data_IF_877273169060
#
_entry.id   IF_877273169060
#
_cell.length_a   1.000
_cell.length_b   1.000
_cell.length_c   1.000
_cell.angle_alpha   90.00
_cell.angle_beta   90.00
_cell.angle_gamma   90.00
#
_symmetry.space_group_name_H-M   'P 1'
#
loop_
_entity.id
_entity.type
_entity.pdbx_description
1 polymer ?
#
# COMPACT_ATOMS: atom_id res chain seq x y z
N UNK A 1 -8.66 27.14 3.14
CA UNK A 1 -9.73 27.51 2.83
C UNK A 1 -10.54 25.68 2.76
N UNK A 2 -10.86 25.82 3.71
CA UNK A 2 -11.55 24.20 3.35
C UNK A 2 -12.21 24.22 2.52
N UNK A 3 -12.66 23.65 1.38
CA UNK A 3 -13.89 23.25 0.34
C UNK A 3 -14.78 22.21 0.53
N UNK A 4 -15.51 21.99 0.70
CA UNK A 4 -16.27 20.80 0.32
C UNK A 4 -17.67 20.08 1.22
N UNK A 5 -18.27 21.26 1.98
CA UNK A 5 -19.61 20.04 2.51
C UNK A 5 -20.81 21.26 2.14
N UNK A 6 -21.42 21.15 0.72
CA UNK A 6 -22.48 22.04 0.39
C UNK A 6 -23.53 21.23 1.07
N UNK A 7 -24.82 22.02 1.51
CA UNK A 7 -25.77 21.73 2.18
C UNK A 7 -26.60 20.82 1.19
N UNK A 8 -27.39 19.77 1.63
CA UNK A 8 -27.85 18.50 0.72
C UNK A 8 -29.17 19.06 0.58
N UNK A 9 -30.00 19.84 1.03
CA UNK A 9 -31.96 20.05 1.19
C UNK A 9 -32.29 19.63 0.13
N UNK A 10 -31.74 20.55 -1.29
CA UNK A 10 -32.59 20.06 -2.81
C UNK A 10 -32.42 18.57 -3.06
N UNK A 11 -31.82 17.60 -2.45
CA UNK A 11 -31.51 16.30 -2.51
C UNK A 11 -32.80 15.42 -1.69
N UNK A 12 -32.89 16.11 -0.48
CA UNK A 12 -33.97 15.92 0.58
C UNK A 12 -34.88 15.80 -0.12
N UNK A 13 -35.22 17.19 -0.56
CA UNK A 13 -36.67 17.24 -1.28
C UNK A 13 -36.91 16.77 -2.61
N UNK A 14 -36.22 16.04 -3.26
CA UNK A 14 -35.70 15.13 -4.52
C UNK A 14 -36.14 13.82 -3.30
N UNK A 15 -36.36 13.34 -2.73
CA UNK A 15 -36.39 12.34 -1.85
C UNK A 15 -38.00 12.30 -1.16
N UNK A 16 -38.57 13.63 -1.32
CA UNK A 16 -39.94 13.32 -0.89
C UNK A 16 -40.09 13.78 0.52
N UNK A 17 -39.13 14.09 1.37
CA UNK A 17 -38.96 14.90 2.78
C UNK A 17 -40.23 16.17 3.18
N UNK A 18 -40.33 15.78 4.03
CA UNK A 18 -41.15 17.42 4.33
C UNK A 18 -40.84 18.53 4.70
N UNK A 19 -41.69 19.57 4.42
CA UNK A 19 -41.11 20.90 4.41
C UNK A 19 -40.82 21.21 5.60
N UNK A 20 -41.25 20.78 6.69
CA UNK A 20 -40.77 20.86 8.23
C UNK A 20 -39.60 20.18 8.35
N UNK A 21 -38.97 18.97 7.60
CA UNK A 21 -37.82 18.13 8.05
C UNK A 21 -36.94 18.76 7.20
N UNK A 22 -37.01 19.58 6.37
CA UNK A 22 -36.00 20.10 5.13
C UNK A 22 -35.73 21.99 5.76
N UNK A 23 -36.45 22.00 6.35
CA UNK A 23 -35.98 23.18 7.59
C UNK A 23 -35.23 23.10 8.41
N UNK A 24 -35.74 22.15 9.32
CA UNK A 24 -34.87 21.55 10.38
C UNK A 24 -33.78 21.03 9.77
N UNK A 25 -33.09 20.25 8.91
CA UNK A 25 -32.12 19.77 8.46
C UNK A 25 -30.81 20.89 7.98
N UNK A 26 -31.64 22.42 7.14
CA UNK A 26 -30.73 23.25 6.99
C UNK A 26 -30.01 23.94 8.28
N UNK A 27 -31.38 24.45 9.37
CA UNK A 27 -30.89 24.93 10.59
C UNK A 27 -29.66 24.10 11.18
N UNK A 28 -30.42 23.02 11.61
CA UNK A 28 -28.82 22.28 12.01
C UNK A 28 -28.17 21.79 11.49
N UNK A 29 -27.83 21.93 9.78
CA UNK A 29 -26.42 21.87 9.55
C UNK A 29 -25.56 22.85 9.54
N UNK A 30 -26.27 24.55 9.40
CA UNK A 30 -25.24 25.37 9.45
C UNK A 30 -25.12 25.67 10.93
N UNK A 31 -25.77 25.44 11.86
CA UNK A 31 -25.54 25.17 13.10
C UNK A 31 -24.19 24.43 13.62
N UNK A 32 -24.38 23.15 13.02
CA UNK A 32 -22.96 21.90 12.88
C UNK A 32 -21.86 22.33 12.50
N UNK A 33 -22.34 23.90 11.50
CA UNK A 33 -20.48 23.67 10.67
C UNK A 33 -19.86 25.09 11.30
N UNK A 34 -21.06 25.97 11.74
CA UNK A 34 -20.67 27.27 13.43
C UNK A 34 -19.95 26.48 14.31
N UNK A 35 -21.43 25.70 15.26
CA UNK A 35 -20.40 25.64 16.33
C UNK A 35 -19.45 23.76 16.77
N UNK A 36 -19.42 23.49 15.71
CA UNK A 36 -19.78 21.68 15.68
C UNK A 36 -20.91 20.57 16.09
N UNK A 37 -20.59 19.19 15.86
CA UNK A 37 -21.31 18.46 16.06
C UNK A 37 -21.57 18.37 17.38
N UNK A 38 -20.44 18.36 18.53
CA UNK A 38 -20.81 18.07 19.73
C UNK A 38 -21.60 19.07 20.66
N UNK A 39 -21.94 20.15 19.77
CA UNK A 39 -23.02 21.28 20.77
C UNK A 39 -24.51 20.98 20.35
N UNK A 40 -24.81 19.91 19.54
CA UNK A 40 -26.09 19.14 19.22
C UNK A 40 -26.83 18.52 20.35
N UNK A 41 -27.65 18.72 20.36
CA UNK A 41 -28.67 17.54 21.25
C UNK A 41 -28.44 15.94 20.35
N UNK A 42 -29.20 15.03 21.26
CA UNK A 42 -28.88 13.68 20.75
C UNK A 42 -30.03 13.50 19.78
N UNK A 43 -30.87 14.00 19.98
CA UNK A 43 -32.12 13.80 19.12
C UNK A 43 -31.92 14.66 18.17
N UNK A 44 -31.18 15.68 17.73
CA UNK A 44 -30.72 16.90 16.38
C UNK A 44 -29.55 15.68 15.46
N UNK A 45 -28.82 15.32 16.69
CA UNK A 45 -27.39 14.35 16.07
C UNK A 45 -28.15 12.95 15.14
N UNK A 46 -28.80 12.46 16.14
CA UNK A 46 -29.79 10.91 15.66
C UNK A 46 -30.70 11.62 14.13
N UNK A 47 -31.16 12.70 14.16
CA UNK A 47 -32.03 13.57 12.84
C UNK A 47 -31.00 13.80 11.98
N UNK A 48 -29.57 14.22 11.81
CA UNK A 48 -28.67 14.88 11.24
C UNK A 48 -28.09 13.57 10.34
N UNK A 49 -28.23 11.96 11.56
CA UNK A 49 -27.65 11.16 10.67
C UNK A 49 -28.40 10.05 9.87
N UNK A 50 -29.89 9.98 10.31
CA UNK A 50 -30.65 10.23 9.56
C UNK A 50 -31.18 10.37 8.00
N UNK A 51 -31.12 11.70 7.82
CA UNK A 51 -30.98 12.67 6.83
C UNK A 51 -30.07 12.45 5.92
N UNK A 52 -28.89 12.33 6.12
CA UNK A 52 -27.60 12.08 5.72
C UNK A 52 -27.77 10.55 5.26
N UNK A 53 -27.88 9.65 5.94
CA UNK A 53 -28.31 8.00 5.65
C UNK A 53 -29.03 7.80 4.41
N UNK A 54 -30.58 8.67 4.22
CA UNK A 54 -31.16 8.68 3.31
C UNK A 54 -30.83 9.66 1.72
N UNK A 55 -29.97 10.04 1.94
CA UNK A 55 -29.46 10.39 0.82
C UNK A 55 -29.06 9.96 -0.17
N UNK A 56 -28.86 9.86 -1.24
CA UNK A 56 -27.71 9.18 -2.15
C UNK A 56 -26.63 9.08 -1.91
N UNK A 57 -25.56 8.14 -1.82
CA UNK A 57 -23.95 8.56 -1.31
C UNK A 57 -23.40 9.30 -2.46
N UNK A 58 -23.15 10.76 -2.52
CA UNK A 58 -22.33 11.30 -3.12
C UNK A 58 -21.38 10.35 -3.16
N UNK A 59 -20.93 9.80 -4.41
CA UNK A 59 -19.42 9.57 -4.78
C UNK A 59 -19.11 10.51 -4.59
N UNK A 60 -17.66 10.44 -3.56
CA UNK A 60 -16.84 11.32 -2.86
C UNK A 60 -16.25 11.92 -3.51
N UNK A 61 -16.84 13.47 -3.53
CA UNK A 61 -16.51 14.59 -4.28
C UNK A 61 -15.36 14.85 -3.89
N UNK A 62 -14.00 13.88 -4.55
CA UNK A 62 -12.74 13.83 -4.14
C UNK A 62 -12.42 12.68 -4.68
N UNK A 63 -12.42 12.78 -6.04
CA UNK A 63 -12.36 11.76 -7.03
C UNK A 63 -13.33 10.21 -6.57
N UNK A 64 -14.22 9.90 -7.42
CA UNK A 64 -14.39 8.80 -7.70
C UNK A 64 -13.02 8.47 -8.07
N UNK A 65 -12.12 7.69 -7.75
CA UNK A 65 -11.25 7.09 -7.92
C UNK A 65 -11.49 5.87 -8.19
N UNK A 66 -11.93 5.19 -9.35
CA UNK A 66 -11.95 3.63 -9.62
C UNK A 66 -11.03 3.19 -8.37
N UNK A 67 -11.46 2.06 -7.87
CA UNK A 67 -10.78 1.24 -6.58
C UNK A 67 -9.24 1.05 -7.66
N UNK A 68 -8.49 1.66 -6.94
CA UNK A 68 -7.17 1.37 -7.18
C UNK A 68 -6.46 0.21 -7.54
N UNK A 69 -6.39 0.45 -8.61
CA UNK A 69 -5.47 -1.48 -9.06
C UNK A 69 -4.50 -1.43 -7.97
N UNK A 70 -4.10 -2.71 -7.58
CA UNK A 70 -2.88 -2.89 -6.76
C UNK A 70 -1.52 -2.20 -7.46
N UNK A 71 -1.44 -1.78 -8.35
CA UNK A 71 -0.14 -1.11 -9.16
C UNK A 71 -0.10 0.08 -8.79
N UNK A 72 -1.34 0.77 -8.79
CA UNK A 72 -1.46 2.41 -8.14
C UNK A 72 -1.25 2.78 -6.49
N UNK A 73 -1.40 1.69 -5.57
CA UNK A 73 -1.29 1.74 -4.59
C UNK A 73 0.17 2.09 -3.91
N UNK A 74 0.04 3.18 -3.30
CA UNK A 74 1.25 4.02 -2.79
C UNK A 74 2.63 2.38 -2.25
N UNK A 75 2.16 1.76 -1.46
CA UNK A 75 3.62 0.81 -1.06
C UNK A 75 3.54 -0.04 -2.39
N UNK A 76 2.83 -0.74 -3.15
CA UNK A 76 3.52 -1.37 -4.60
C UNK A 76 4.07 -0.27 -5.46
N UNK A 77 3.46 0.79 -5.15
CA UNK A 77 4.64 1.38 -6.58
C UNK A 77 6.36 1.64 -5.73
N UNK A 78 5.85 2.07 -4.09
CA UNK A 78 7.47 2.34 -3.43
C UNK A 78 8.45 1.12 -3.66
N UNK A 79 7.54 -0.05 -3.91
CA UNK A 79 8.59 -1.71 -3.60
C UNK A 79 9.03 -1.37 -5.47
N UNK A 80 8.17 -0.97 -6.10
CA UNK A 80 8.20 -1.43 -7.66
C UNK A 80 9.43 -0.26 -8.07
N UNK A 81 9.55 0.75 -7.62
CA UNK A 81 10.44 1.85 -7.49
C UNK A 81 11.54 1.51 -6.79
N UNK A 82 11.77 0.80 -5.98
CA UNK A 82 12.97 0.03 -5.42
C UNK A 82 13.74 -1.00 -6.16
N UNK A 83 12.98 -1.49 -6.92
CA UNK A 83 13.21 -2.81 -7.98
C UNK A 83 14.02 -2.40 -8.84
N UNK A 84 13.69 -0.86 -9.59
CA UNK A 84 13.74 -1.06 -10.70
C UNK A 84 15.09 0.28 -9.99
N UNK A 85 14.62 0.87 -9.48
CA UNK A 85 16.22 1.46 -8.96
C UNK A 85 18.01 0.70 -8.94
N UNK A 86 17.19 -0.43 -8.08
CA UNK A 86 18.13 -1.56 -8.12
C UNK A 86 18.78 -2.41 -9.47
N UNK A 87 17.74 -2.69 -10.56
CA UNK A 87 17.48 -3.53 -11.54
C UNK A 87 18.86 -2.41 -12.68
N UNK A 88 18.46 -0.60 -12.63
CA UNK A 88 19.03 0.15 -13.68
C UNK A 88 20.09 0.53 -13.22
N UNK A 89 20.66 0.08 -11.98
CA UNK A 89 22.20 0.15 -11.00
C UNK A 89 23.32 -0.05 -11.70
N UNK A 90 24.26 0.41 -11.33
CA UNK A 90 25.68 -0.26 -11.82
C UNK A 90 25.77 -1.82 -11.05
N UNK A 91 25.57 -1.75 -10.25
CA UNK A 91 25.84 -3.12 -9.38
C UNK A 91 25.36 -4.19 -10.42
N UNK A 92 23.78 -3.95 -10.38
CA UNK A 92 23.04 -5.00 -11.22
C UNK A 92 23.52 -5.00 -12.92
N UNK A 93 23.35 -4.38 -13.33
CA UNK A 93 23.42 -4.49 -14.94
C UNK A 93 25.42 -4.59 -15.44
N UNK A 94 25.99 -4.50 -14.29
CA UNK A 94 27.58 -5.14 -14.02
C UNK A 94 27.68 -6.82 -14.22
N UNK A 95 26.97 -7.02 -13.38
CA UNK A 95 26.44 -8.81 -13.12
C UNK A 95 26.63 -9.68 -14.26
N UNK A 96 27.45 -10.69 -14.24
CA UNK A 96 27.77 -11.35 -15.33
C UNK A 96 27.35 -12.68 -15.64
N UNK A 97 27.31 -13.91 -16.40
CA UNK A 97 26.79 -15.13 -16.12
C UNK A 97 25.63 -15.10 -15.34
N UNK A 98 24.64 -14.40 -15.83
CA UNK A 98 23.33 -14.65 -15.24
C UNK A 98 22.95 -14.48 -13.65
N UNK A 99 24.36 -14.08 -13.26
CA UNK A 99 24.04 -13.51 -11.89
C UNK A 99 23.34 -12.71 -11.72
N UNK A 100 22.63 -12.70 -10.55
CA UNK A 100 21.46 -11.37 -9.83
C UNK A 100 21.77 -11.12 -8.65
N UNK A 101 21.27 -9.94 -8.15
CA UNK A 101 21.41 -9.38 -6.85
C UNK A 101 19.86 -10.31 -5.90
N UNK A 102 20.00 -10.87 -4.89
CA UNK A 102 19.06 -11.19 -4.09
C UNK A 102 18.03 -10.08 -3.78
N UNK A 103 18.29 -9.18 -3.37
CA UNK A 103 17.34 -7.91 -3.37
C UNK A 103 15.80 -7.80 -4.30
N UNK A 104 16.56 -7.59 -5.93
CA UNK A 104 15.51 -7.85 -6.82
C UNK A 104 14.61 -9.04 -6.76
N UNK A 105 15.28 -10.55 -6.64
CA UNK A 105 14.36 -11.47 -6.44
C UNK A 105 13.51 -11.47 -5.44
N UNK A 106 13.68 -10.74 -3.93
CA UNK A 106 13.04 -10.48 -2.75
C UNK A 106 11.53 -9.43 -3.60
N UNK A 107 11.98 -8.38 -3.94
CA UNK A 107 11.10 -7.19 -4.24
C UNK A 107 9.92 -7.96 -5.14
N UNK A 108 10.59 -8.57 -5.93
CA UNK A 108 9.31 -9.43 -7.47
C UNK A 108 8.84 -10.43 -6.75
N UNK A 109 9.16 -11.26 -5.80
CA UNK A 109 8.12 -12.59 -5.35
C UNK A 109 7.05 -11.31 -4.24
N UNK A 110 7.56 -10.31 -3.54
CA UNK A 110 6.62 -9.35 -2.81
C UNK A 110 5.78 -8.83 -3.88
N UNK A 111 5.93 -8.35 -4.98
CA UNK A 111 5.54 -7.57 -5.41
C UNK A 111 3.88 -8.67 -6.36
N UNK A 112 4.78 -9.76 -6.50
CA UNK A 112 4.17 -10.76 -7.48
C UNK A 112 2.69 -11.51 -5.97
N UNK A 113 3.23 -11.45 -5.55
CA UNK A 113 2.11 -11.84 -4.02
C UNK A 113 1.19 -10.86 -3.82
N UNK A 114 1.86 -9.65 -4.01
CA UNK A 114 0.71 -8.60 -4.10
C UNK A 114 -0.45 -8.36 -5.16
N UNK A 115 0.38 -8.61 -6.09
CA UNK A 115 -0.70 -8.46 -7.24
C UNK A 115 -1.66 -9.66 -7.43
N UNK A 116 -1.20 -11.05 -7.17
CA UNK A 116 -2.18 -12.15 -7.08
C UNK A 116 -3.25 -11.80 -5.92
N UNK A 117 -2.56 -11.48 -4.73
CA UNK A 117 -3.96 -11.60 -3.62
C UNK A 117 -4.82 -10.14 -3.71
N UNK A 118 -4.06 -8.92 -3.77
CA UNK A 118 -4.55 -7.84 -3.98
C UNK A 118 -5.02 -7.35 -2.98
N UNK A 119 -4.62 -7.44 -1.43
CA UNK A 119 -4.56 -7.10 -0.51
C UNK A 119 -5.21 -5.34 -0.79
N UNK A 120 -5.88 -4.95 0.07
CA UNK A 120 -6.61 -3.46 -0.02
C UNK A 120 -5.76 -2.42 0.22
N UNK A 121 -4.34 -3.01 1.12
CA UNK A 121 -3.40 -1.51 1.06
C UNK A 121 -3.76 -0.38 1.94
N UNK A 122 -5.13 -0.32 2.69
CA UNK A 122 -5.26 0.82 3.54
C UNK A 122 -4.79 0.87 4.58
N UNK A 123 -4.73 1.79 5.78
CA UNK A 123 -4.28 1.49 7.01
C UNK A 123 -4.20 0.42 7.85
N UNK A 124 -4.97 -0.64 8.05
CA UNK A 124 -4.56 -1.61 8.65
C UNK A 124 -3.30 -2.36 7.99
N UNK A 125 -3.66 -3.11 6.80
CA UNK A 125 -2.30 -3.64 5.95
C UNK A 125 -1.40 -2.58 6.02
N UNK A 126 -0.73 -1.35 5.51
CA UNK A 126 0.06 -0.74 5.83
C UNK A 126 1.13 -0.61 7.18
N UNK A 127 0.07 -0.80 8.65
CA UNK A 127 0.28 -0.64 9.42
C UNK A 127 1.06 -2.11 9.33
N UNK A 128 0.47 -3.16 9.14
CA UNK A 128 0.96 -4.65 8.53
C UNK A 128 2.18 -4.91 8.43
N UNK A 129 2.13 -4.24 6.99
CA UNK A 129 3.28 -4.38 6.05
C UNK A 129 4.37 -4.32 6.68
N UNK A 130 4.82 -3.33 7.83
CA UNK A 130 5.92 -3.43 8.91
C UNK A 130 6.41 -4.60 9.38
N UNK A 131 5.89 -6.08 9.50
CA UNK A 131 6.38 -6.78 9.74
C UNK A 131 6.81 -7.80 8.44
N UNK A 132 6.58 -7.43 7.21
CA UNK A 132 7.96 -7.89 6.10
C UNK A 132 9.32 -7.44 6.38
N UNK A 133 9.66 -6.37 6.89
CA UNK A 133 11.16 -5.58 7.37
C UNK A 133 11.96 -6.28 7.53
N UNK A 134 11.46 -7.10 8.90
CA UNK A 134 12.79 -8.35 9.47
C UNK A 134 12.50 -9.45 8.33
N UNK A 135 11.26 -9.68 8.20
CA UNK A 135 11.70 -10.67 6.92
C UNK A 135 12.37 -10.52 5.99
N UNK A 136 12.86 -9.82 5.37
CA UNK A 136 12.93 -8.99 4.42
C UNK A 136 14.92 -9.18 4.73
N UNK A 137 15.34 -8.32 5.57
CA UNK A 137 16.67 -8.57 6.33
C UNK A 137 16.99 -10.43 6.33
N UNK A 138 16.22 -10.95 6.63
CA UNK A 138 16.57 -12.37 7.05
C UNK A 138 16.63 -12.97 5.87
N UNK A 139 16.26 -12.90 4.64
CA UNK A 139 16.28 -13.47 3.56
C UNK A 139 17.56 -12.86 3.05
N UNK A 140 17.79 -11.90 3.54
CA UNK A 140 19.28 -11.28 2.78
C UNK A 140 20.37 -11.36 3.40
N UNK A 141 20.06 -11.62 4.73
CA UNK A 141 20.68 -12.39 5.20
C UNK A 141 21.44 -14.15 4.50
N UNK A 142 20.29 -14.54 4.47
CA UNK A 142 20.59 -15.99 4.26
C UNK A 142 20.75 -15.92 2.74
N UNK A 143 20.67 -14.97 1.63
CA UNK A 143 21.24 -15.58 0.81
C UNK A 143 22.61 -14.91 0.83
N UNK A 144 23.20 -13.48 1.55
CA UNK A 144 24.59 -13.28 2.00
C UNK A 144 25.44 -14.50 2.62
N UNK A 145 24.38 -15.53 3.19
CA UNK A 145 25.81 -16.63 3.31
C UNK A 145 26.59 -17.77 2.30
N UNK A 146 25.22 -17.64 1.26
CA UNK A 146 25.86 -18.47 -0.03
C UNK A 146 26.73 -17.83 -1.16
N UNK A 147 27.14 -16.82 -0.96
CA UNK A 147 28.04 -15.93 -1.84
C UNK A 147 28.57 -14.47 -1.48
N UNK A 148 29.32 -13.70 -2.86
CA UNK A 148 29.52 -12.67 -2.69
C UNK A 148 28.92 -11.31 -2.07
N UNK A 149 29.07 -10.24 -1.55
CA UNK A 149 28.20 -9.36 -1.23
C UNK A 149 28.56 -8.22 -1.49
N UNK A 150 28.32 -7.75 -2.84
CA UNK A 150 28.75 -6.15 -3.19
C UNK A 150 27.76 -4.99 -2.65
N UNK A 151 28.14 -3.67 -2.60
CA UNK A 151 27.43 -2.63 -2.12
C UNK A 151 26.67 -2.09 -2.96
N UNK A 152 25.28 -1.74 -2.76
CA UNK A 152 24.48 -0.83 -3.12
C UNK A 152 23.84 0.41 -2.62
N UNK A 153 23.84 1.55 -3.02
CA UNK A 153 23.27 3.16 -2.47
C UNK A 153 22.12 2.64 -1.96
N UNK A 154 21.28 2.40 -1.04
CA UNK A 154 20.49 2.33 -0.71
C UNK A 154 19.77 4.09 -0.12
N UNK A 155 20.12 4.77 0.17
CA UNK A 155 20.06 5.93 0.60
C UNK A 155 20.10 6.99 -0.80
N UNK A 156 20.76 6.79 -1.27
CA UNK A 156 20.99 7.33 -2.84
C UNK A 156 20.05 6.93 -3.65
N UNK A 157 19.55 5.58 -3.96
CA UNK A 157 18.25 5.39 -4.91
C UNK A 157 17.37 5.85 -4.10
N UNK A 158 16.79 5.74 -3.04
CA UNK A 158 15.88 6.33 -2.08
C UNK A 158 15.75 8.11 -2.76
N UNK A 159 16.58 9.15 -2.33
CA UNK A 159 16.72 10.10 -2.77
C UNK A 159 16.46 10.61 -4.03
N UNK A 160 16.92 9.70 -5.02
CA UNK A 160 16.30 9.69 -6.48
C UNK A 160 14.75 9.66 -6.64
N UNK A 161 14.61 8.70 -5.93
CA UNK A 161 13.03 8.17 -6.24
C UNK A 161 12.66 9.58 -5.55
N UNK A 162 12.68 10.12 -4.35
CA UNK A 162 11.67 11.19 -3.52
C UNK A 162 12.13 12.84 -4.84
N UNK A 163 13.22 12.91 -5.69
CA UNK A 163 12.99 13.90 -6.74
C UNK A 163 11.90 13.51 -7.73
N UNK A 164 11.34 12.01 -7.59
CA UNK A 164 10.53 11.82 -8.75
C UNK A 164 8.89 12.31 -8.44
N UNK A 165 8.83 12.99 -6.81
CA UNK A 165 7.61 13.47 -6.40
C UNK A 165 6.97 12.58 -5.63
N UNK A 166 7.82 12.13 -4.79
CA UNK A 166 6.92 11.46 -3.34
C UNK A 166 8.09 10.82 -2.60
N UNK A 167 7.69 12.35 -1.28
CA UNK A 167 8.65 12.61 -0.01
C UNK A 167 8.87 11.91 0.86
N UNK A 168 7.40 10.64 1.30
CA UNK A 168 7.15 10.01 2.12
C UNK A 168 7.68 8.65 2.35
N UNK A 169 8.38 8.31 1.12
CA UNK A 169 9.21 7.20 1.35
C UNK A 169 9.98 6.54 1.99
N UNK A 170 10.03 5.44 2.60
CA UNK A 170 11.18 5.45 3.34
C UNK A 170 12.45 3.90 2.68
N UNK A 171 13.33 3.97 3.18
CA UNK A 171 14.28 2.87 2.62
C UNK A 171 13.95 1.31 2.84
N UNK A 172 14.16 0.97 1.83
CA UNK A 172 14.05 -0.49 2.48
C UNK A 172 14.27 -0.98 3.56
N UNK A 173 15.78 -0.77 3.68
CA UNK A 173 16.60 -1.29 5.10
C UNK A 173 17.00 -0.49 5.82
N UNK A 174 16.60 -0.77 7.48
CA UNK A 174 17.30 -0.27 8.60
C UNK A 174 18.13 0.21 8.84
N UNK A 175 18.46 1.11 9.42
CA UNK A 175 20.13 1.84 9.55
C UNK A 175 20.65 1.69 10.40
N UNK A 176 19.82 0.61 11.24
CA UNK A 176 20.53 -0.59 12.36
C UNK A 176 20.97 -1.84 11.87
N UNK A 177 21.07 -2.18 11.05
CA UNK A 177 21.44 -3.40 10.14
C UNK A 177 22.99 -3.32 9.96
N UNK A 178 23.50 -4.35 10.26
CA UNK A 178 25.21 -4.45 10.48
C UNK A 178 25.98 -3.77 9.17
N UNK A 179 25.47 -4.08 7.91
CA UNK A 179 25.67 -4.08 6.58
C UNK A 179 24.59 -3.64 5.94
N UNK A 180 24.46 -2.19 6.13
CA UNK A 180 23.29 -1.48 5.69
C UNK A 180 23.19 -1.05 3.92
N UNK A 181 24.49 -1.47 3.30
CA UNK A 181 24.60 -1.19 1.96
C UNK A 181 24.95 -2.51 1.17
N UNK A 182 24.87 -3.37 1.93
CA UNK A 182 25.37 -4.95 1.65
C UNK A 182 24.41 -5.33 0.26
N UNK A 183 24.68 -5.93 -0.74
CA UNK A 183 24.18 -6.24 -1.84
C UNK A 183 24.46 -8.03 -2.28
N UNK A 184 23.96 -9.05 -1.46
CA UNK A 184 24.32 -10.52 -1.75
C UNK A 184 24.26 -10.56 -3.41
N UNK A 185 24.93 -11.38 -4.10
CA UNK A 185 24.76 -11.30 -5.36
C UNK A 185 25.07 -13.10 -5.32
N UNK A 186 23.96 -13.66 -6.13
CA UNK A 186 23.59 -15.64 -6.11
C UNK A 186 23.66 -15.40 -7.33
N UNK A 187 24.66 -16.87 -7.71
CA UNK A 187 24.60 -17.76 -8.72
C UNK A 187 23.71 -18.29 -9.75
N UNK A 188 23.16 -18.40 -10.74
CA UNK A 188 21.98 -19.05 -11.06
C UNK A 188 21.43 -19.94 -10.66
N UNK A 189 21.94 -21.18 -9.66
CA UNK A 189 21.39 -22.09 -9.17
C UNK A 189 20.94 -21.67 -7.59
N UNK A 190 21.75 -21.16 -7.36
CA UNK A 190 21.78 -20.70 -6.05
C UNK A 190 20.23 -19.40 -6.38
N UNK A 191 20.38 -18.58 -6.97
CA UNK A 191 19.27 -17.97 -7.09
C UNK A 191 18.01 -18.35 -7.33
N UNK A 192 17.94 -19.46 -8.16
CA UNK A 192 16.73 -20.53 -8.70
C UNK A 192 15.96 -20.91 -6.95
N UNK A 193 17.33 -21.71 -6.21
CA UNK A 193 16.81 -21.95 -4.91
C UNK A 193 16.14 -20.88 -3.90
N UNK A 194 16.68 -20.03 -3.74
CA UNK A 194 16.70 -18.69 -3.26
C UNK A 194 15.28 -18.09 -3.83
N UNK A 195 14.87 -17.95 -4.69
CA UNK A 195 13.71 -17.70 -5.24
C UNK A 195 12.52 -18.40 -4.67
N UNK A 196 12.50 -19.99 -5.14
CA UNK A 196 11.61 -21.05 -4.49
C UNK A 196 11.67 -20.74 -2.99
N UNK A 197 12.47 -20.62 -2.30
CA UNK A 197 12.16 -20.28 -0.22
C UNK A 197 11.66 -19.05 -0.30
N UNK A 198 12.10 -17.89 -1.33
CA UNK A 198 11.25 -16.39 -1.07
C UNK A 198 10.22 -16.49 -0.98
N UNK A 199 9.56 -17.31 -2.20
CA UNK A 199 8.33 -17.12 -2.74
C UNK A 199 7.59 -17.32 -1.49
N UNK A 200 7.87 -18.95 -1.22
CA UNK A 200 6.84 -20.06 -0.58
C UNK A 200 6.29 -18.88 0.72
N UNK A 201 7.69 -18.28 1.49
CA UNK A 201 7.42 -17.65 2.74
C UNK A 201 6.99 -16.33 2.55
N UNK A 202 7.06 -15.82 1.22
CA UNK A 202 6.40 -14.26 0.90
C UNK A 202 4.70 -14.29 0.38
N UNK A 203 4.76 -15.82 0.46
CA UNK A 203 3.11 -15.83 -0.11
C UNK A 203 2.58 -16.49 1.37
N UNK A 204 3.43 -17.03 2.20
CA UNK A 204 2.62 -17.52 3.72
C UNK A 204 2.77 -16.16 4.44
N UNK A 205 3.93 -15.16 4.72
CA UNK A 205 3.78 -14.27 5.54
C UNK A 205 2.65 -12.63 4.92
N UNK A 206 2.53 -12.61 3.90
CA UNK A 206 1.21 -12.02 2.56
C UNK A 206 0.02 -12.18 3.75
N UNK A 207 -0.25 -13.14 3.83
CA UNK A 207 -1.76 -13.57 4.02
C UNK A 207 -1.90 -13.54 5.02
N UNK A 208 -0.97 -14.31 6.21
CA UNK A 208 -0.93 -13.80 7.52
C UNK A 208 -0.78 -12.66 8.33
N UNK A 209 -0.26 -11.37 7.38
CA UNK A 209 -0.21 -10.16 7.69
C UNK A 209 -0.80 -9.41 7.58
N UNK A 210 -1.78 -9.03 6.17
CA UNK A 210 -2.44 -8.07 5.95
C UNK A 210 -3.80 -8.25 6.66
N UNK A 211 -4.73 -8.14 7.19
CA UNK A 211 -5.61 -7.86 7.56
C UNK A 211 -7.28 -7.88 6.85
N UNK A 212 -6.83 -7.61 5.73
CA UNK A 212 -7.29 -7.75 4.20
C UNK A 212 -8.07 -8.91 4.01
N UNK A 213 -7.18 -10.14 4.11
CA UNK A 213 -6.60 -11.10 3.79
C UNK A 213 -7.15 -12.20 4.73
N UNK A 214 -7.44 -11.54 5.49
CA UNK A 214 -7.71 -12.63 6.82
C UNK A 214 -8.28 -13.87 6.38
N UNK A 215 -10.17 -13.13 5.43
CA UNK A 215 -10.79 -13.87 5.01
C UNK A 215 -11.06 -14.20 3.78
N UNK A 216 -9.68 -14.50 2.54
CA UNK A 216 -9.61 -14.70 1.51
C UNK A 216 -9.63 -16.72 1.25
N UNK A 217 -10.34 -16.74 0.24
CA UNK A 217 -10.43 -18.22 -0.11
C UNK A 217 -9.63 -18.14 -1.85
N UNK A 218 -9.21 -17.41 -1.79
CA UNK A 218 -7.45 -17.46 -2.98
C UNK A 218 -6.92 -18.38 -2.46
N UNK A 219 -6.62 -19.09 -3.67
CA UNK A 219 -5.47 -20.28 -3.46
C UNK A 219 -4.45 -19.78 -3.90
N UNK A 220 -2.81 -20.34 -3.22
CA UNK A 220 -1.72 -20.22 -3.84
C UNK A 220 -1.29 -19.89 -5.05
N UNK A 221 -0.97 -19.09 -6.14
CA UNK A 221 -0.80 -19.00 -7.37
C UNK A 221 0.41 -20.07 -7.42
N UNK A 222 0.12 -20.69 -8.80
CA UNK A 222 1.51 -21.38 -9.69
C UNK A 222 2.61 -20.62 -9.78
N UNK A 223 3.49 -21.86 -9.29
CA UNK A 223 4.66 -21.13 -9.55
C UNK A 223 5.72 -20.26 -10.40
N UNK A 224 4.81 -20.53 -12.04
CA UNK A 224 5.19 -19.85 -12.89
C UNK A 224 4.21 -18.82 -13.28
N UNK A 225 2.66 -18.33 -12.58
CA UNK A 225 2.43 -17.11 -12.59
C UNK A 225 2.98 -15.86 -11.96
N UNK A 226 2.39 -14.79 -13.12
CA UNK A 226 3.07 -13.60 -13.07
C UNK A 226 2.15 -12.44 -13.24
N UNK A 227 2.13 -11.63 -13.04
CA UNK A 227 1.16 -10.71 -13.04
C UNK A 227 1.46 -9.97 -14.20
N UNK A 228 0.21 -9.81 -14.84
CA UNK A 228 -0.37 -9.15 -16.27
C UNK A 228 0.78 -7.78 -16.34
N UNK A 229 1.61 -7.80 -17.15
CA UNK A 229 1.97 -6.38 -17.17
C UNK A 229 1.02 -5.40 -18.19
#
# INVERSE_FOLDING_TARGET
>A
MLKGSDNRVDELKALGWSAEDLRKYEELWEYRQRWGAINLEREEREFLRKAEAALPRRAANGKGGGRKTIQEKSHYRWLAAQLEAMRSSPVETGLENGRIGAWPIVLEEELRALAYYEPVLGLPDTLKAKALTPARERWIEAAAASGETLSFDFPGALEAIRQSGTSSWKSLRSETVENPMGYPVLDPEDAASFRAMVRQEVLALTRSTFPSLAETSKSEPPDDWQPSR
#
